data_IF_162131752350
#
_entry.id   IF_162131752350
#
_cell.length_a   1.000
_cell.length_b   1.000
_cell.length_c   1.000
_cell.angle_alpha   90.00
_cell.angle_beta   90.00
_cell.angle_gamma   90.00
#
_symmetry.space_group_name_H-M   'P 1'
#
loop_
_entity.id
_entity.type
_entity.pdbx_description
1 polymer ?
#
# COMPACT_ATOMS: atom_id res chain seq x y z
N UNK A 1 -4.11 18.35 15.90
CA UNK A 1 -4.54 17.03 14.56
C UNK A 1 -6.10 17.03 14.86
N UNK A 2 -7.10 17.46 14.32
CA UNK A 2 -8.53 16.99 13.89
C UNK A 2 -8.29 15.53 13.86
N UNK A 3 -8.61 14.47 14.72
CA UNK A 3 -9.07 13.51 14.64
C UNK A 3 -10.03 13.19 14.31
N UNK A 4 -10.29 12.52 12.91
CA UNK A 4 -11.17 11.91 12.35
C UNK A 4 -12.49 10.60 13.76
N UNK A 5 -13.77 11.11 13.63
CA UNK A 5 -14.02 9.52 14.50
C UNK A 5 -14.16 8.53 14.10
N UNK A 6 -14.16 7.35 15.08
CA UNK A 6 -14.02 6.11 14.79
C UNK A 6 -15.14 5.83 13.53
N UNK A 7 -14.88 4.95 12.56
CA UNK A 7 -15.79 4.28 11.81
C UNK A 7 -16.66 3.12 12.65
N UNK A 8 -18.22 3.38 11.77
CA UNK A 8 -19.37 2.84 12.31
C UNK A 8 -19.46 1.16 11.41
N UNK A 9 -19.88 0.47 12.03
CA UNK A 9 -19.58 -0.68 11.38
C UNK A 9 -20.48 -0.75 9.69
N UNK A 10 -21.44 -0.07 9.73
CA UNK A 10 -22.07 0.70 8.54
C UNK A 10 -20.64 0.90 7.53
N UNK A 11 -20.32 2.42 7.89
CA UNK A 11 -19.08 2.84 7.37
C UNK A 11 -18.41 2.06 7.02
N UNK A 12 -17.90 1.15 7.89
CA UNK A 12 -16.91 0.24 7.41
C UNK A 12 -17.03 -1.23 6.07
N UNK A 13 -18.41 -1.48 5.96
CA UNK A 13 -18.66 -2.19 4.93
C UNK A 13 -18.52 -0.93 3.94
N UNK A 14 -19.17 -0.12 3.50
CA UNK A 14 -19.36 0.79 2.74
C UNK A 14 -18.04 1.04 1.94
N UNK A 15 -16.85 0.97 2.90
CA UNK A 15 -15.57 1.09 2.14
C UNK A 15 -14.89 -0.25 1.97
N UNK A 16 -15.46 -1.28 2.52
CA UNK A 16 -14.82 -2.61 2.04
C UNK A 16 -15.41 -2.87 1.09
N UNK A 17 -16.60 -2.34 0.30
CA UNK A 17 -17.59 -2.55 -0.74
C UNK A 17 -16.64 -1.86 -2.02
N UNK A 18 -16.20 -0.62 -1.56
CA UNK A 18 -15.55 0.26 -3.15
C UNK A 18 -13.89 -0.50 -2.89
N UNK A 19 -13.62 -0.62 -2.01
CA UNK A 19 -12.45 -1.67 -1.93
C UNK A 19 -11.94 -2.69 -2.65
N UNK A 20 -13.08 -3.31 -2.43
CA UNK A 20 -13.25 -4.70 -2.96
C UNK A 20 -13.69 -4.65 -4.46
N UNK A 21 -14.27 -3.88 -4.86
CA UNK A 21 -14.45 -3.08 -6.25
C UNK A 21 -13.16 -2.61 -6.91
N UNK A 22 -12.23 -2.42 -6.32
CA UNK A 22 -10.79 -1.92 -6.68
C UNK A 22 -11.12 -0.44 -7.14
N UNK A 23 -12.11 0.50 -6.16
CA UNK A 23 -11.94 1.73 -6.37
C UNK A 23 -11.09 2.72 -5.19
N UNK A 24 -10.51 3.56 -5.72
CA UNK A 24 -9.61 4.01 -4.92
C UNK A 24 -10.37 5.49 -4.60
N UNK A 25 -10.30 5.78 -3.01
CA UNK A 25 -10.60 7.03 -2.75
C UNK A 25 -10.33 7.13 -1.13
N UNK A 26 -10.38 8.71 -1.15
CA UNK A 26 -10.18 9.29 0.28
C UNK A 26 -11.60 9.79 1.52
N UNK A 27 -11.22 9.68 2.48
CA UNK A 27 -12.26 10.11 3.31
C UNK A 27 -12.27 11.61 4.33
N UNK A 28 -13.84 12.02 4.20
CA UNK A 28 -13.49 13.33 5.05
C UNK A 28 -14.36 13.30 5.78
N UNK A 29 -14.58 13.44 6.97
CA UNK A 29 -15.41 13.76 8.38
C UNK A 29 -15.99 15.19 7.87
N UNK A 30 -17.35 15.12 8.22
CA UNK A 30 -17.64 17.01 7.84
C UNK A 30 -17.96 17.80 9.47
N UNK A 31 -17.28 18.13 10.07
CA UNK A 31 -17.72 19.14 10.91
C UNK A 31 -18.39 20.08 11.09
N UNK A 32 -18.86 20.27 12.24
CA UNK A 32 -20.21 21.01 12.32
C UNK A 32 -19.36 22.63 12.18
N UNK A 33 -18.22 23.04 12.91
CA UNK A 33 -17.55 24.05 12.18
C UNK A 33 -17.56 24.55 11.02
N UNK A 34 -17.18 22.83 10.17
CA UNK A 34 -16.43 23.04 8.62
C UNK A 34 -17.93 23.58 7.67
N UNK A 35 -18.89 22.57 8.19
CA UNK A 35 -20.53 22.68 8.16
C UNK A 35 -20.49 24.21 7.59
N UNK A 36 -20.70 24.64 8.60
CA UNK A 36 -20.99 26.19 8.93
C UNK A 36 -20.54 27.16 8.08
N UNK A 37 -19.29 27.21 8.45
CA UNK A 37 -18.03 27.70 7.56
C UNK A 37 -18.02 27.74 5.82
N UNK A 38 -18.33 26.25 5.32
CA UNK A 38 -18.15 25.86 3.90
C UNK A 38 -16.58 25.77 3.83
N UNK A 39 -15.87 24.92 5.16
CA UNK A 39 -14.88 24.84 4.79
C UNK A 39 -14.34 23.18 5.58
N UNK A 40 -13.46 22.64 4.59
CA UNK A 40 -13.04 21.17 4.74
C UNK A 40 -11.66 21.29 4.81
N UNK A 41 -11.04 20.77 6.10
CA UNK A 41 -9.44 20.49 6.06
C UNK A 41 -9.02 19.69 4.67
N UNK A 42 -8.14 19.73 3.69
CA UNK A 42 -7.27 18.97 3.34
C UNK A 42 -6.37 18.35 4.09
N UNK A 43 -6.92 17.29 4.67
CA UNK A 43 -5.96 16.33 5.80
C UNK A 43 -4.95 15.24 4.85
N UNK A 44 -4.09 15.17 5.75
CA UNK A 44 -2.51 14.51 5.05
C UNK A 44 -3.18 13.48 3.73
N UNK A 45 -3.83 12.40 4.40
CA UNK A 45 -4.18 11.18 3.34
C UNK A 45 -4.75 12.01 2.30
N UNK A 46 -6.10 12.81 2.57
CA UNK A 46 -6.35 13.75 1.21
C UNK A 46 -5.79 14.29 0.13
N UNK A 47 -4.54 14.85 0.86
CA UNK A 47 -3.60 15.67 0.12
C UNK A 47 -2.60 14.53 -0.91
N UNK A 48 -2.67 13.60 -0.28
CA UNK A 48 -1.55 12.75 -0.71
C UNK A 48 -2.34 11.51 -1.53
N UNK A 49 -3.83 11.30 -1.68
CA UNK A 49 -4.44 10.63 -2.30
C UNK A 49 -4.75 11.72 -3.49
N UNK A 50 -4.68 12.81 -3.72
CA UNK A 50 -4.95 14.07 -4.67
C UNK A 50 -3.80 14.37 -5.30
N UNK A 51 -2.56 14.31 -5.24
CA UNK A 51 -1.61 14.43 -5.42
C UNK A 51 -1.13 12.86 -6.57
N UNK A 52 -1.02 11.74 -5.62
CA UNK A 52 -1.00 10.50 -6.46
C UNK A 52 -1.81 10.31 -7.56
N UNK A 53 -3.13 10.30 -7.24
CA UNK A 53 -4.20 10.72 -8.23
C UNK A 53 -4.36 11.49 -9.69
N UNK A 54 -3.41 12.43 -9.66
CA UNK A 54 -3.23 13.72 -10.56
C UNK A 54 -4.34 14.77 -10.47
N UNK A 55 -5.06 14.87 -9.13
CA UNK A 55 -6.10 15.42 -8.69
C UNK A 55 -5.55 17.34 -8.49
N UNK A 56 -4.70 17.13 -7.86
CA UNK A 56 -3.89 18.46 -7.19
C UNK A 56 -2.82 18.25 -6.24
N UNK A 57 -1.84 19.20 -6.38
CA UNK A 57 -0.74 18.56 -5.80
C UNK A 57 -0.66 20.34 -4.25
N UNK A 58 -1.42 20.74 -3.57
CA UNK A 58 -1.38 21.15 -2.52
C UNK A 58 0.19 22.06 -2.04
N UNK A 59 1.11 21.15 -2.16
CA UNK A 59 2.80 21.52 -2.05
C UNK A 59 3.14 22.59 -3.08
N UNK A 60 2.70 22.65 -4.23
CA UNK A 60 3.33 23.41 -5.28
C UNK A 60 2.05 24.47 -5.54
N UNK A 61 1.18 24.63 -4.81
CA UNK A 61 -0.24 25.71 -4.35
C UNK A 61 0.28 26.92 -3.86
N UNK A 62 0.79 27.92 -4.42
CA UNK A 62 0.53 29.13 -3.33
C UNK A 62 -0.78 29.86 -2.57
N UNK A 63 -0.27 30.16 -1.74
CA UNK A 63 -1.16 31.01 -0.75
C UNK A 63 -2.05 31.78 -1.63
N UNK A 64 -3.46 32.12 -1.42
CA UNK A 64 -4.20 33.49 -2.04
C UNK A 64 -5.16 32.75 -2.27
N UNK A 65 -6.49 33.88 -3.23
CA UNK A 65 -7.60 33.74 -3.03
C UNK A 65 -7.31 33.12 -5.11
N UNK A 66 -6.34 33.81 -5.40
CA UNK A 66 -6.22 33.94 -7.12
C UNK A 66 -5.16 32.51 -7.24
N UNK A 67 -5.15 32.34 -6.64
CA UNK A 67 -4.85 30.76 -6.93
C UNK A 67 -5.39 29.35 -6.23
N UNK A 68 -6.69 29.88 -6.69
CA UNK A 68 -7.56 28.88 -6.08
C UNK A 68 -7.85 28.18 -7.27
N UNK A 69 -8.00 26.67 -6.86
CA UNK A 69 -8.14 25.86 -7.93
C UNK A 69 -9.71 25.33 -7.87
N UNK A 70 -10.30 25.55 -9.21
CA UNK A 70 -11.77 24.83 -9.00
C UNK A 70 -12.27 23.54 -9.99
N UNK A 71 -12.59 22.91 -9.53
CA UNK A 71 -12.83 21.34 -10.30
C UNK A 71 -13.99 20.92 -10.46
N UNK A 72 -14.75 20.14 -11.54
CA UNK A 72 -15.63 20.01 -11.53
C UNK A 72 -16.03 18.94 -10.49
N UNK A 73 -17.36 18.47 -9.96
CA UNK A 73 -17.53 17.41 -8.82
C UNK A 73 -19.22 17.27 -8.58
N UNK A 74 -19.41 15.83 -8.34
CA UNK A 74 -20.57 15.02 -8.52
C UNK A 74 -21.00 14.74 -7.63
N UNK A 75 -22.56 15.28 -6.13
CA UNK A 75 -22.89 14.56 -5.14
C UNK A 75 -23.66 13.76 -5.35
N UNK A 76 -23.39 12.45 -5.19
CA UNK A 76 -24.25 10.94 -5.06
C UNK A 76 -25.05 11.27 -3.93
N UNK A 77 -26.27 10.69 -4.46
CA UNK A 77 -27.41 10.09 -3.36
C UNK A 77 -27.89 9.28 -3.88
N UNK A 78 -28.97 8.77 -3.17
CA UNK A 78 -29.34 7.37 -3.66
C UNK A 78 -30.79 7.58 -4.92
N UNK A 79 -30.51 7.35 -6.06
CA UNK A 79 -31.01 7.85 -7.68
C UNK A 79 -30.57 9.03 -8.23
N UNK A 80 -29.89 9.85 -7.38
CA UNK A 80 -29.65 11.39 -7.50
C UNK A 80 -28.37 11.75 -7.88
N UNK A 81 -27.64 11.84 -8.68
CA UNK A 81 -26.67 12.83 -9.03
C UNK A 81 -26.24 14.43 -9.00
N UNK A 82 -25.69 15.23 -8.40
CA UNK A 82 -25.89 16.62 -8.52
C UNK A 82 -24.71 17.16 -8.68
N UNK A 83 -24.80 17.67 -10.24
CA UNK A 83 -23.14 17.98 -10.78
C UNK A 83 -22.86 19.86 -9.82
N UNK A 84 -22.22 19.38 -9.65
CA UNK A 84 -21.26 20.94 -8.93
C UNK A 84 -19.99 21.07 -8.95
N UNK A 85 -19.01 22.22 -8.34
CA UNK A 85 -17.88 22.55 -8.23
C UNK A 85 -17.58 22.42 -6.60
N UNK A 86 -16.37 21.88 -6.70
CA UNK A 86 -15.33 21.85 -5.56
C UNK A 86 -14.26 22.84 -5.79
N UNK A 87 -14.00 23.59 -4.70
CA UNK A 87 -12.88 24.53 -4.75
C UNK A 87 -11.82 24.16 -3.95
N UNK A 88 -10.45 23.91 -4.38
CA UNK A 88 -9.36 23.96 -3.43
C UNK A 88 -8.38 24.71 -3.39
N UNK A 89 -8.22 25.45 -2.13
CA UNK A 89 -6.81 26.60 -2.04
C UNK A 89 -6.70 26.26 -0.41
N UNK A 90 -5.00 26.90 -0.56
CA UNK A 90 -4.52 27.78 0.78
C UNK A 90 -4.61 29.65 0.89
N UNK A 91 -5.20 29.47 2.08
CA UNK A 91 -5.39 30.95 2.75
C UNK A 91 -4.35 31.84 2.61
N UNK A 92 -4.26 32.88 2.84
CA UNK A 92 -3.19 33.53 3.35
C UNK A 92 -2.91 33.79 4.76
N UNK A 93 -3.96 33.01 5.63
CA UNK A 93 -4.14 33.22 7.07
C UNK A 93 -4.01 31.94 7.52
N UNK A 94 -3.46 31.36 8.97
CA UNK A 94 -3.60 30.26 9.10
C UNK A 94 -2.70 29.69 8.76
N UNK A 95 -0.85 29.74 8.33
CA UNK A 95 0.00 29.17 7.20
C UNK A 95 -0.47 28.59 6.19
N UNK A 96 -1.22 28.80 5.73
CA UNK A 96 -1.82 28.36 4.48
C UNK A 96 -2.41 26.93 4.48
N UNK A 97 -2.73 26.85 5.65
CA UNK A 97 -3.47 25.14 6.05
C UNK A 97 -4.59 25.03 4.53
N UNK A 98 -4.15 23.52 3.90
CA UNK A 98 -4.65 23.38 2.37
C UNK A 98 -6.20 23.03 2.92
N UNK A 99 -7.35 23.77 1.75
CA UNK A 99 -8.44 23.52 2.00
C UNK A 99 -9.69 23.23 0.95
N UNK A 100 -10.79 22.53 1.03
CA UNK A 100 -11.62 22.19 -0.03
C UNK A 100 -12.73 22.79 0.17
N UNK A 101 -13.79 22.98 -0.20
CA UNK A 101 -15.60 22.99 -0.14
C UNK A 101 -15.86 22.58 -1.35
N UNK A 102 -16.78 21.67 -1.51
CA UNK A 102 -17.61 21.41 -2.29
C UNK A 102 -19.27 21.48 -2.08
N UNK A 103 -19.42 22.46 -3.74
CA UNK A 103 -20.55 23.47 -3.72
C UNK A 103 -21.70 22.47 -3.64
N UNK A 104 -22.98 23.09 -2.08
CA UNK A 104 -24.36 22.13 -2.49
C UNK A 104 -24.05 20.85 -1.62
N UNK A 105 -22.81 20.81 -1.19
CA UNK A 105 -22.33 19.25 -0.22
C UNK A 105 -23.73 19.58 1.22
N UNK A 106 -23.49 20.98 1.78
CA UNK A 106 -24.84 21.37 3.08
C UNK A 106 -26.11 20.74 2.92
N UNK A 107 -26.32 20.46 1.34
CA UNK A 107 -27.59 19.88 1.26
C UNK A 107 -27.71 18.18 0.94
N UNK A 108 -26.80 18.06 1.23
CA UNK A 108 -26.34 15.95 1.52
C UNK A 108 -25.73 15.89 2.13
N UNK A 109 -25.50 16.79 3.82
CA UNK A 109 -24.96 15.90 4.59
C UNK A 109 -25.04 16.72 5.63
N UNK A 110 -24.72 15.90 6.97
CA UNK A 110 -25.13 16.63 8.52
C UNK A 110 -23.45 16.43 9.24
N UNK A 111 -23.60 17.22 10.50
CA UNK A 111 -21.94 17.11 10.97
C UNK A 111 -21.74 15.90 11.38
N UNK A 112 -20.69 15.46 11.34
CA UNK A 112 -19.85 14.36 12.14
C UNK A 112 -20.23 12.76 10.72
N UNK A 113 -20.81 13.40 9.74
CA UNK A 113 -20.90 12.22 8.61
C UNK A 113 -20.08 12.23 8.05
N UNK A 114 -20.03 11.24 7.34
CA UNK A 114 -17.95 10.67 6.60
C UNK A 114 -18.66 10.64 5.55
N UNK A 115 -17.49 11.40 4.25
CA UNK A 115 -17.72 11.14 3.23
C UNK A 115 -16.67 10.31 2.07
N UNK A 116 -16.75 9.62 0.89
CA UNK A 116 -15.70 9.09 0.26
C UNK A 116 -15.65 10.16 -0.56
N UNK A 117 -14.51 10.29 -0.90
CA UNK A 117 -14.47 11.01 -2.53
C UNK A 117 -13.56 10.59 -3.51
N UNK A 118 -13.94 10.02 -4.37
CA UNK A 118 -13.56 9.61 -5.84
C UNK A 118 -12.77 10.19 -6.60
N UNK A 119 -12.01 10.06 -7.04
CA UNK A 119 -11.41 10.73 -8.46
C UNK A 119 -11.69 10.05 -9.22
N UNK A 120 -12.00 10.92 -10.80
CA UNK A 120 -11.83 9.82 -12.16
C UNK A 120 -10.47 10.37 -13.04
N UNK A 121 -10.23 9.79 -14.46
CA UNK A 121 -9.45 9.96 -14.90
C UNK A 121 -9.24 11.93 -15.34
N UNK A 122 -10.16 12.13 -15.44
CA UNK A 122 -10.58 13.29 -16.34
C UNK A 122 -10.59 14.65 -14.57
N UNK A 123 -10.14 13.86 -13.76
CA UNK A 123 -10.21 14.70 -12.25
C UNK A 123 -11.63 15.40 -11.71
N UNK A 124 -12.74 14.18 -12.26
CA UNK A 124 -13.52 15.12 -11.71
C UNK A 124 -13.75 14.44 -10.39
N UNK A 125 -14.56 15.22 -9.09
CA UNK A 125 -14.85 14.60 -7.84
C UNK A 125 -15.85 13.98 -7.89
N UNK A 126 -15.82 12.47 -7.18
CA UNK A 126 -17.71 11.77 -6.98
C UNK A 126 -17.38 12.06 -5.21
N UNK A 127 -18.03 12.36 -4.91
CA UNK A 127 -18.66 12.44 -3.25
C UNK A 127 -19.93 11.68 -2.70
N UNK A 128 -19.55 10.45 -2.11
CA UNK A 128 -20.48 9.74 -1.42
C UNK A 128 -20.93 9.67 0.09
N UNK A 129 -22.01 10.10 0.84
CA UNK A 129 -22.18 10.23 1.87
C UNK A 129 -21.90 8.42 2.59
N UNK A 130 -21.03 7.66 3.44
CA UNK A 130 -20.77 6.76 3.68
C UNK A 130 -21.59 6.66 5.01
N UNK A 131 -22.03 7.16 5.41
CA UNK A 131 -22.65 7.25 6.66
C UNK A 131 -24.51 6.96 6.50
N UNK A 132 -25.20 7.28 5.77
CA UNK A 132 -26.53 7.64 5.30
C UNK A 132 -26.33 6.41 3.94
N UNK A 133 -25.57 6.44 3.28
CA UNK A 133 -25.65 5.71 1.65
C UNK A 133 -25.42 3.88 2.00
N UNK A 134 -26.27 3.33 1.67
CA UNK A 134 -25.77 1.93 1.53
C UNK A 134 -25.35 1.23 -0.10
N UNK A 135 -24.02 1.71 -0.16
CA UNK A 135 -23.35 1.38 -1.41
C UNK A 135 -23.39 0.45 -1.90
N UNK A 136 -23.42 -1.04 -1.50
CA UNK A 136 -23.54 -1.77 -1.85
C UNK A 136 -25.05 -2.43 -2.49
N UNK A 137 -25.87 -1.87 -1.65
CA UNK A 137 -27.84 -1.66 -1.97
C UNK A 137 -27.59 -1.21 -3.34
N UNK A 138 -27.12 0.50 -3.68
CA UNK A 138 -27.06 1.47 -4.64
C UNK A 138 -26.40 0.45 -5.79
N UNK A 139 -25.75 0.07 -5.74
CA UNK A 139 -24.86 -0.91 -6.72
C UNK A 139 -25.05 -1.89 -7.69
N UNK A 140 -25.90 -2.99 -6.67
CA UNK A 140 -26.42 -4.16 -7.09
C UNK A 140 -28.04 -4.06 -7.24
N UNK A 141 -28.45 -2.72 -6.91
CA UNK A 141 -29.91 -2.69 -7.57
C UNK A 141 -30.02 -2.76 -9.04
N UNK A 142 -31.46 -3.29 -9.49
CA UNK A 142 -32.08 -3.22 -10.65
C UNK A 142 -32.51 -1.89 -11.47
N UNK A 143 -32.67 -0.64 -10.14
CA UNK A 143 -32.92 0.77 -10.74
C UNK A 143 -31.66 1.04 -11.39
N UNK A 144 -31.83 2.03 -12.55
CA UNK A 144 -30.60 3.24 -12.59
C UNK A 144 -30.41 3.91 -11.39
N UNK A 145 -28.46 3.80 -10.91
CA UNK A 145 -28.39 4.46 -9.42
C UNK A 145 -27.11 5.29 -10.45
N UNK A 146 -26.73 6.37 -10.04
CA UNK A 146 -25.54 6.86 -10.55
C UNK A 146 -24.42 6.25 -9.50
N UNK A 147 -24.87 5.71 -8.40
CA UNK A 147 -23.54 4.98 -7.61
C UNK A 147 -22.95 3.61 -8.45
N UNK A 148 -24.06 3.05 -8.88
CA UNK A 148 -24.06 1.59 -9.45
C UNK A 148 -23.21 2.11 -11.01
N UNK A 149 -23.17 3.29 -11.92
CA UNK A 149 -22.83 3.41 -12.95
C UNK A 149 -20.93 4.06 -12.67
N UNK A 150 -21.39 4.87 -11.13
CA UNK A 150 -19.96 5.27 -11.08
C UNK A 150 -19.23 3.87 -10.96
N UNK A 151 -19.69 3.13 -9.72
CA UNK A 151 -18.71 1.75 -9.53
C UNK A 151 -18.98 0.83 -11.05
N UNK A 152 -19.45 0.80 -11.55
CA UNK A 152 -19.23 0.14 -12.90
C UNK A 152 -18.36 0.60 -13.46
N UNK A 153 -18.09 1.99 -13.86
CA UNK A 153 -16.75 2.73 -14.92
C UNK A 153 -15.63 2.44 -14.36
N UNK A 154 -15.85 3.29 -12.76
CA UNK A 154 -14.11 2.66 -12.19
C UNK A 154 -13.88 1.35 -11.88
N UNK A 155 -14.51 0.41 -11.94
CA UNK A 155 -14.68 -0.73 -12.07
C UNK A 155 -13.76 -1.64 -13.45
N UNK A 156 -14.56 -1.20 -14.22
CA UNK A 156 -14.11 -1.50 -15.27
C UNK A 156 -12.79 -0.35 -15.64
N UNK A 157 -12.35 0.55 -15.72
CA UNK A 157 -11.11 1.22 -15.75
C UNK A 157 -9.61 0.49 -15.15
N UNK A 158 -10.22 0.22 -13.73
CA UNK A 158 -8.95 -0.94 -12.96
C UNK A 158 -8.90 -2.00 -13.51
N UNK A 159 -10.09 -2.77 -14.10
CA UNK A 159 -9.73 -3.98 -14.80
C UNK A 159 -8.69 -3.91 -16.02
N UNK A 160 -9.17 -2.72 -16.75
CA UNK A 160 -9.10 -2.49 -18.25
C UNK A 160 -7.05 -2.54 -18.04
N UNK A 161 -6.90 -1.61 -17.02
CA UNK A 161 -5.17 -1.98 -16.44
C UNK A 161 -4.48 -3.10 -16.45
N UNK A 162 -5.18 -4.17 -15.50
CA UNK A 162 -4.70 -5.20 -15.60
C UNK A 162 -4.40 -6.41 -16.85
N UNK A 163 -5.61 -6.22 -17.33
CA UNK A 163 -5.94 -6.83 -19.28
C UNK A 163 -4.68 -6.21 -19.61
N UNK A 164 -4.89 -4.67 -20.04
CA UNK A 164 -3.93 -3.93 -20.90
C UNK A 164 -2.01 -4.81 -20.43
N UNK A 165 -2.14 -4.67 -19.05
CA UNK A 165 -0.85 -5.30 -18.73
C UNK A 165 -0.02 -6.58 -19.37
N UNK A 166 -1.19 -7.36 -18.97
CA UNK A 166 -1.36 -9.17 -19.22
C UNK A 166 -1.18 -8.71 -20.67
N UNK A 167 -1.82 -8.15 -22.05
CA UNK A 167 -1.50 -8.37 -23.14
C UNK A 167 -0.18 -8.34 -23.22
N UNK A 168 0.37 -7.12 -22.85
CA UNK A 168 2.10 -6.63 -22.76
C UNK A 168 2.59 -7.52 -22.57
N UNK A 169 2.43 -8.02 -21.51
CA UNK A 169 3.65 -9.76 -20.95
C UNK A 169 3.18 -10.92 -21.86
N UNK A 170 1.94 -11.22 -22.27
CA UNK A 170 1.18 -11.81 -23.74
C UNK A 170 2.52 -11.81 -24.69
N UNK A 171 2.89 -10.82 -25.00
CA UNK A 171 3.90 -10.52 -26.56
C UNK A 171 4.72 -11.05 -26.54
N UNK A 172 5.58 -11.40 -24.98
CA UNK A 172 6.67 -12.15 -24.82
C UNK A 172 6.55 -13.58 -24.01
N UNK A 173 5.71 -13.85 -24.78
CA UNK A 173 5.23 -15.59 -24.64
C UNK A 173 6.06 -16.33 -25.48
N UNK A 174 6.44 -17.21 -24.74
CA UNK A 174 7.57 -18.36 -25.95
C UNK A 174 8.99 -17.65 -25.97
N UNK A 175 9.25 -16.50 -25.53
CA UNK A 175 10.55 -15.88 -25.88
C UNK A 175 11.23 -15.89 -24.77
N UNK A 176 12.69 -16.34 -24.57
CA UNK A 176 13.81 -16.23 -23.62
C UNK A 176 14.49 -14.94 -23.82
N UNK A 177 14.28 -14.01 -22.84
CA UNK A 177 15.28 -12.87 -22.38
C UNK A 177 16.23 -12.81 -21.74
N UNK A 178 16.73 -11.86 -22.12
CA UNK A 178 18.43 -11.87 -21.57
C UNK A 178 18.44 -10.59 -20.20
N UNK A 179 18.79 -10.85 -19.01
CA UNK A 179 18.95 -9.76 -18.23
C UNK A 179 20.00 -9.29 -18.35
N UNK A 180 19.92 -8.29 -18.24
CA UNK A 180 21.52 -7.25 -18.45
C UNK A 180 22.15 -6.58 -16.93
N UNK A 181 21.41 -7.33 -15.87
CA UNK A 181 22.44 -7.47 -14.29
C UNK A 181 21.93 -8.97 -13.68
N UNK A 182 23.38 -9.62 -14.01
CA UNK A 182 23.17 -11.01 -13.56
C UNK A 182 23.03 -10.47 -11.61
N UNK A 183 21.65 -10.75 -11.40
CA UNK A 183 21.71 -10.22 -9.75
C UNK A 183 20.10 -10.91 -9.47
N UNK A 184 19.88 -10.92 -7.83
CA UNK A 184 18.44 -11.22 -7.42
C UNK A 184 17.52 -10.17 -8.11
N UNK A 185 17.78 -9.03 -8.46
CA UNK A 185 17.42 -8.17 -9.06
C UNK A 185 16.72 -7.80 -10.73
N UNK A 186 17.49 -8.51 -10.76
CA UNK A 186 17.83 -8.18 -12.76
C UNK A 186 16.67 -8.78 -13.30
N UNK A 187 15.82 -9.91 -12.94
CA UNK A 187 14.65 -10.58 -13.77
C UNK A 187 13.51 -8.82 -13.21
N UNK A 188 13.42 -8.84 -12.21
CA UNK A 188 12.50 -7.62 -11.67
C UNK A 188 12.76 -6.48 -12.32
N UNK A 189 14.06 -5.66 -12.82
CA UNK A 189 14.35 -4.84 -13.74
C UNK A 189 14.16 -4.86 -14.79
N UNK A 190 14.55 -5.67 -15.21
CA UNK A 190 13.90 -6.31 -16.93
C UNK A 190 12.46 -6.63 -17.43
N UNK A 191 11.54 -6.76 -16.49
CA UNK A 191 10.33 -6.92 -16.24
C UNK A 191 9.81 -5.39 -16.78
N UNK A 192 10.41 -4.64 -15.79
CA UNK A 192 9.97 -3.32 -15.45
C UNK A 192 10.42 -2.37 -17.07
N UNK A 193 11.99 -2.67 -17.62
CA UNK A 193 12.35 -2.01 -18.62
C UNK A 193 11.33 -2.31 -20.01
N UNK A 194 10.82 -3.66 -19.95
CA UNK A 194 10.01 -4.14 -20.73
C UNK A 194 8.80 -3.51 -21.01
N UNK A 195 8.03 -2.75 -19.70
CA UNK A 195 7.09 -1.87 -19.45
C UNK A 195 7.24 -0.69 -19.47
N UNK A 196 8.70 -0.16 -20.28
CA UNK A 196 8.89 1.14 -20.28
C UNK A 196 8.44 1.96 -19.24
N UNK A 197 8.74 1.25 -17.81
CA UNK A 197 8.87 1.93 -16.69
C UNK A 197 10.59 2.15 -16.48
N UNK A 198 10.62 3.58 -15.99
CA UNK A 198 11.52 3.78 -15.42
C UNK A 198 11.98 4.04 -14.34
N UNK A 199 13.73 3.28 -13.62
CA UNK A 199 14.24 2.75 -13.02
C UNK A 199 14.15 3.94 -11.27
N UNK A 200 13.11 3.76 -10.50
CA UNK A 200 13.01 4.96 -9.62
C UNK A 200 11.98 4.03 -8.39
N UNK A 201 12.80 4.68 -6.97
CA UNK A 201 12.76 4.05 -5.70
C UNK A 201 11.28 4.80 -5.19
N UNK A 202 10.46 4.57 -5.58
CA UNK A 202 9.10 4.89 -5.95
C UNK A 202 8.34 4.21 -4.65
N UNK A 203 7.17 4.95 -3.48
CA UNK A 203 7.00 4.12 -2.93
C UNK A 203 5.37 3.45 -3.51
N UNK A 204 5.04 3.89 -4.80
CA UNK A 204 3.93 3.91 -5.64
C UNK A 204 3.72 2.52 -6.10
N UNK A 205 2.76 1.93 -6.34
CA UNK A 205 3.06 0.72 -7.62
C UNK A 205 3.46 0.95 -8.50
N UNK A 206 4.20 -0.27 -9.47
CA UNK A 206 5.37 -0.23 -10.65
C UNK A 206 4.56 0.12 -11.98
N UNK A 207 3.28 -0.18 -12.13
CA UNK A 207 2.54 -0.02 -13.65
C UNK A 207 0.90 0.50 -13.40
N UNK A 208 0.91 1.88 -12.97
CA UNK A 208 -0.65 2.14 -13.32
C UNK A 208 -1.27 1.83 -11.89
N UNK A 209 -0.63 1.67 -10.87
CA UNK A 209 -1.17 1.29 -10.03
C UNK A 209 -1.03 -0.12 -9.89
N UNK A 210 -0.65 -1.03 -10.37
CA UNK A 210 -0.01 -2.26 -10.35
C UNK A 210 1.12 -3.39 -9.84
N UNK A 211 1.37 -3.35 -8.62
CA UNK A 211 2.54 -3.34 -7.58
C UNK A 211 3.31 -5.03 -9.10
N UNK A 212 4.71 -5.11 -9.11
CA UNK A 212 5.27 -5.99 -9.69
C UNK A 212 6.05 -6.88 -8.63
N UNK A 213 5.92 -7.90 -9.20
CA UNK A 213 6.97 -8.81 -7.88
C UNK A 213 7.43 -9.88 -8.95
N UNK A 214 8.40 -10.03 -9.22
CA UNK A 214 8.97 -11.16 -10.01
C UNK A 214 9.62 -11.98 -9.74
N UNK A 215 10.08 -13.45 -9.61
CA UNK A 215 10.59 -14.52 -9.02
C UNK A 215 10.86 -15.63 -9.45
N UNK A 216 12.22 -16.54 -9.58
CA UNK A 216 12.34 -17.55 -10.54
C UNK A 216 11.45 -18.97 -10.21
N UNK A 217 11.25 -19.44 -10.83
CA UNK A 217 10.31 -20.79 -10.49
C UNK A 217 11.47 -21.59 -9.52
N UNK A 218 12.71 -21.88 -9.84
CA UNK A 218 13.62 -22.61 -9.93
C UNK A 218 14.74 -22.52 -8.45
N UNK A 219 14.34 -21.02 -8.10
CA UNK A 219 14.43 -20.86 -6.38
C UNK A 219 12.97 -21.09 -5.72
N UNK A 220 13.14 -21.94 -5.24
CA UNK A 220 11.37 -22.58 -4.69
C UNK A 220 11.92 -21.23 -2.90
N UNK A 221 11.97 -20.12 -3.40
CA UNK A 221 11.51 -18.82 -2.29
C UNK A 221 10.55 -19.50 -1.75
N UNK A 222 10.42 -19.92 -0.32
CA UNK A 222 9.08 -19.78 0.59
C UNK A 222 8.33 -19.27 0.53
N UNK A 223 8.92 -17.69 0.87
CA UNK A 223 8.64 -16.54 0.77
C UNK A 223 8.08 -15.24 -0.22
N UNK A 224 7.18 -14.51 -0.41
CA UNK A 224 7.04 -13.43 -1.07
C UNK A 224 7.28 -12.15 -0.51
N UNK A 225 7.52 -11.02 -0.98
CA UNK A 225 8.56 -10.12 -0.40
C UNK A 225 7.14 -9.23 -0.57
N UNK A 226 6.51 -8.98 0.57
CA UNK A 226 5.73 -7.67 0.48
C UNK A 226 5.84 -5.86 0.41
N UNK A 227 6.70 -6.01 0.77
CA UNK A 227 7.32 -4.62 1.31
C UNK A 227 8.42 -4.03 1.73
N UNK A 228 9.30 -3.14 2.39
CA UNK A 228 10.35 -2.79 2.85
C UNK A 228 9.76 -1.82 3.64
N UNK A 229 10.13 -1.50 5.14
CA UNK A 229 9.68 -0.69 5.95
C UNK A 229 10.57 -0.61 7.18
N UNK A 230 11.42 0.70 7.21
CA UNK A 230 12.58 0.25 8.68
C UNK A 230 11.19 0.90 9.93
N UNK A 231 11.57 0.61 10.56
CA UNK A 231 11.47 0.87 12.34
C UNK A 231 10.81 2.20 12.11
N UNK A 232 9.83 2.66 12.77
CA UNK A 232 9.64 3.97 13.85
C UNK A 232 10.32 5.00 14.51
N UNK A 233 11.49 5.06 13.84
CA UNK A 233 12.88 5.53 15.13
C UNK A 233 12.65 6.34 15.74
N UNK A 234 11.58 7.07 16.08
CA UNK A 234 10.68 8.52 16.25
C UNK A 234 10.08 7.97 17.89
N UNK A 235 9.71 6.42 17.87
CA UNK A 235 9.30 6.12 19.17
C UNK A 235 9.84 5.09 19.40
N UNK A 236 10.74 4.21 18.70
CA UNK A 236 11.91 2.97 18.62
C UNK A 236 12.75 3.27 20.06
N UNK A 237 13.42 2.08 20.78
CA UNK A 237 14.42 2.39 21.70
C UNK A 237 15.45 2.84 20.76
N UNK A 238 16.21 2.03 20.37
CA UNK A 238 17.58 2.09 19.18
C UNK A 238 16.87 3.11 18.20
N UNK A 239 17.13 4.27 17.76
CA UNK A 239 17.28 5.01 16.79
C UNK A 239 17.27 5.07 15.09
N UNK A 240 18.14 4.09 14.74
CA UNK A 240 18.47 3.94 13.69
C UNK A 240 19.00 2.39 13.48
N UNK A 241 19.46 1.71 12.58
CA UNK A 241 19.46 0.74 11.66
C UNK A 241 20.53 0.65 12.27
N UNK A 242 21.90 1.55 12.43
CA UNK A 242 23.07 1.03 12.76
C UNK A 242 23.31 0.95 13.84
N UNK A 243 22.40 1.98 14.78
CA UNK A 243 22.37 0.73 16.42
C UNK A 243 22.19 -0.64 16.61
N UNK A 244 21.48 -1.38 16.04
CA UNK A 244 21.03 -2.63 15.77
C UNK A 244 21.81 -3.09 15.17
N UNK A 245 22.87 -2.50 14.09
CA UNK A 245 24.13 -3.56 13.91
C UNK A 245 25.24 -3.24 15.08
N UNK A 246 25.39 -2.19 15.79
CA UNK A 246 26.27 -1.79 16.75
C UNK A 246 26.12 -2.78 17.54
N UNK A 247 24.96 -2.86 18.51
CA UNK A 247 24.81 -3.53 19.63
C UNK A 247 24.27 -5.24 18.87
N UNK A 248 23.81 -5.80 18.05
CA UNK A 248 23.37 -7.35 17.76
C UNK A 248 24.38 -7.30 16.56
N UNK A 249 24.99 -6.76 15.37
CA UNK A 249 25.57 -7.43 14.71
C UNK A 249 26.60 -7.90 14.84
N UNK A 250 27.09 -8.85 13.61
CA UNK A 250 28.81 -9.56 13.92
C UNK A 250 29.55 -9.36 12.50
N UNK A 251 30.58 -9.67 12.61
CA UNK A 251 31.55 -9.47 11.88
C UNK A 251 31.72 -10.50 10.73
N UNK A 252 31.28 -10.19 9.58
CA UNK A 252 31.42 -11.28 8.45
C UNK A 252 32.38 -10.38 7.52
N UNK A 253 33.42 -11.02 6.23
CA UNK A 253 33.80 -10.62 5.16
C UNK A 253 34.42 -9.02 5.47
N UNK A 254 35.07 -8.34 6.57
CA UNK A 254 35.64 -7.46 7.11
C UNK A 254 34.59 -6.21 7.81
N UNK A 255 33.82 -6.27 7.41
CA UNK A 255 32.71 -5.38 8.00
C UNK A 255 31.48 -5.97 9.10
N UNK A 256 31.09 -5.34 9.94
CA UNK A 256 29.65 -5.55 11.14
C UNK A 256 28.74 -5.79 10.18
N UNK A 257 28.00 -7.06 10.08
CA UNK A 257 26.46 -6.78 9.87
C UNK A 257 25.39 -7.41 10.63
N UNK A 258 24.00 -7.07 10.67
CA UNK A 258 22.98 -8.11 10.70
C UNK A 258 22.19 -8.60 9.98
N UNK A 259 21.98 -9.75 9.54
CA UNK A 259 21.33 -10.37 8.45
C UNK A 259 20.36 -11.62 9.36
N UNK A 260 19.53 -11.48 9.43
CA UNK A 260 18.72 -12.66 10.35
C UNK A 260 16.95 -12.17 10.23
N UNK A 261 16.27 -13.07 10.27
CA UNK A 261 15.20 -13.12 9.99
C UNK A 261 14.23 -13.51 12.02
N UNK A 262 13.48 -12.08 12.10
CA UNK A 262 12.46 -12.10 12.92
C UNK A 262 11.04 -12.67 12.89
N UNK A 263 10.52 -13.38 14.17
CA UNK A 263 9.47 -13.62 13.40
C UNK A 263 8.70 -13.87 15.14
N UNK A 264 7.19 -13.76 15.18
CA UNK A 264 6.38 -13.92 16.74
C UNK A 264 6.76 -14.85 17.53
N UNK A 265 7.33 -15.69 17.11
CA UNK A 265 7.09 -17.82 17.55
C UNK A 265 8.05 -17.64 18.48
N UNK A 266 9.24 -17.38 18.10
CA UNK A 266 10.80 -17.90 18.89
C UNK A 266 12.28 -16.69 18.41
N UNK A 267 12.74 -16.04 19.33
CA UNK A 267 13.98 -15.53 19.21
C UNK A 267 14.91 -16.23 18.48
N UNK A 268 15.84 -15.34 17.41
CA UNK A 268 16.53 -15.47 16.94
C UNK A 268 17.79 -16.22 17.59
N UNK A 269 18.76 -16.38 16.33
CA UNK A 269 20.38 -16.68 17.28
C UNK A 269 20.97 -15.22 18.23
N UNK A 270 20.52 -13.98 17.69
CA UNK A 270 20.91 -13.02 18.57
C UNK A 270 19.71 -12.15 19.64
N UNK A 271 18.77 -13.51 20.00
CA UNK A 271 17.82 -13.17 21.01
C UNK A 271 16.86 -12.28 20.76
N UNK A 272 16.88 -12.26 19.45
CA UNK A 272 15.50 -10.83 19.10
C UNK A 272 14.03 -11.94 18.60
N UNK A 273 12.95 -11.33 18.51
CA UNK A 273 11.69 -11.32 18.05
C UNK A 273 11.02 -10.23 17.62
N UNK A 274 9.61 -10.45 17.02
CA UNK A 274 8.95 -10.20 17.03
C UNK A 274 7.65 -10.15 17.49
N UNK A 275 6.98 -9.21 18.59
CA UNK A 275 6.17 -9.16 19.81
C UNK A 275 5.21 -8.09 19.25
N UNK A 276 3.60 -8.90 18.72
CA UNK A 276 2.28 -8.28 18.47
C UNK A 276 1.85 -7.24 20.18
N UNK A 277 2.08 -5.72 20.07
CA UNK A 277 1.42 -4.64 21.30
C UNK A 277 0.05 -4.36 20.68
N UNK A 278 -1.11 -5.51 20.72
CA UNK A 278 -2.09 -4.80 20.32
C UNK A 278 -2.64 -3.79 21.02
N UNK A 279 -2.82 -3.59 22.56
CA UNK A 279 -2.86 -2.43 23.42
C UNK A 279 -2.60 -1.09 23.07
N UNK A 280 -1.41 -1.19 22.26
CA UNK A 280 -0.56 0.14 21.82
C UNK A 280 -0.48 0.16 20.54
N UNK A 281 -1.19 -0.68 19.84
CA UNK A 281 -0.92 -0.86 18.14
C UNK A 281 0.36 -0.68 17.45
N UNK A 282 1.20 -1.33 18.09
CA UNK A 282 2.64 -1.63 17.60
C UNK A 282 3.06 -3.20 17.63
N UNK A 283 4.20 -3.65 16.41
CA UNK A 283 4.67 -4.65 16.12
C UNK A 283 6.25 -3.92 17.06
N UNK A 284 6.70 -5.06 17.93
CA UNK A 284 8.59 -4.77 18.63
C UNK A 284 9.11 -5.67 18.08
N UNK A 285 10.06 -4.77 18.29
CA UNK A 285 11.51 -5.66 18.40
C UNK A 285 11.84 -6.04 19.48
N UNK A 286 11.55 -6.94 20.49
CA UNK A 286 12.19 -7.35 21.49
C UNK A 286 13.60 -8.06 21.69
N UNK A 287 14.18 -7.82 22.50
CA UNK A 287 15.62 -8.80 23.12
C UNK A 287 15.28 -9.68 23.81
N UNK A 288 15.28 -11.14 24.49
CA UNK A 288 14.46 -11.90 25.39
C UNK A 288 15.53 -12.78 25.46
N UNK A 289 15.52 -13.09 26.98
CA UNK A 289 16.01 -14.23 27.73
C UNK A 289 15.34 -15.59 27.49
N UNK A 290 16.02 -16.80 26.80
CA UNK A 290 15.74 -18.16 26.60
C UNK A 290 15.56 -18.72 28.43
N UNK A 291 14.03 -18.94 28.85
CA UNK A 291 14.17 -19.52 30.33
C UNK A 291 13.99 -21.02 29.93
N UNK A 292 13.14 -21.58 29.17
CA UNK A 292 12.98 -23.11 28.77
C UNK A 292 12.78 -23.39 27.08
N UNK A 293 12.94 -24.17 26.53
CA UNK A 293 12.13 -24.17 24.99
C UNK A 293 11.55 -23.49 24.11
N UNK A 294 9.85 -23.52 25.91
CA UNK A 294 8.86 -22.27 24.74
C UNK A 294 9.31 -21.38 25.69
N UNK A 295 9.71 -21.01 26.97
CA UNK A 295 9.32 -19.69 27.66
C UNK A 295 10.67 -18.64 27.49
N UNK A 296 9.97 -17.55 27.13
CA UNK A 296 11.25 -16.49 26.94
C UNK A 296 10.72 -15.53 27.71
N UNK A 297 11.83 -14.59 28.22
CA UNK A 297 11.63 -13.17 29.18
C UNK A 297 12.39 -12.14 28.18
N UNK A 298 11.17 -10.92 28.43
CA UNK A 298 11.79 -10.14 27.48
C UNK A 298 12.76 -9.33 28.73
N UNK A 299 14.04 -8.84 28.02
CA UNK A 299 15.04 -8.01 28.63
C UNK A 299 15.47 -6.68 28.33
N UNK A 300 14.76 -6.33 27.15
CA UNK A 300 14.79 -5.14 26.56
C UNK A 300 13.99 -5.17 24.99
N UNK A 301 13.94 -3.67 24.89
CA UNK A 301 13.27 -3.33 24.19
C UNK A 301 14.10 -2.70 22.57
N UNK A 302 14.12 -2.74 21.45
CA UNK A 302 14.62 -3.10 20.18
C UNK A 302 14.08 -1.57 19.38
N UNK A 303 13.15 -2.11 18.47
CA UNK A 303 12.52 -1.34 17.72
C UNK A 303 10.66 -1.20 17.57
N UNK A 304 10.21 -0.60 17.13
CA UNK A 304 9.11 -0.85 16.75
C UNK A 304 8.83 0.23 15.75
N UNK A 305 7.03 -0.94 14.98
CA UNK A 305 6.36 -0.28 13.72
C UNK A 305 4.93 0.33 14.81
N UNK A 306 4.56 1.41 13.82
CA UNK A 306 2.92 1.82 14.36
C UNK A 306 2.28 0.45 13.32
N UNK A 307 1.24 -0.35 14.13
CA UNK A 307 0.31 -1.39 13.10
C UNK A 307 0.17 -0.36 12.16
N UNK A 308 -1.00 0.74 11.83
CA UNK A 308 -1.08 1.47 11.24
C UNK A 308 -0.30 2.02 9.96
N UNK A 309 0.82 1.96 10.18
CA UNK A 309 2.08 2.16 8.99
C UNK A 309 1.95 1.04 8.20
N UNK A 310 2.15 0.07 8.94
CA UNK A 310 2.56 -1.09 8.08
C UNK A 310 1.18 -1.11 7.25
N UNK A 311 -0.06 -1.22 8.06
CA UNK A 311 -1.19 -1.23 7.38
C UNK A 311 -1.24 -0.49 6.03
N UNK A 312 -0.76 0.74 6.11
CA UNK A 312 -0.83 1.96 5.01
C UNK A 312 0.04 1.19 3.78
N UNK A 313 1.08 0.47 4.37
CA UNK A 313 2.48 -0.06 3.45
C UNK A 313 1.54 -1.16 2.48
N UNK A 314 0.94 -2.08 3.09
CA UNK A 314 0.35 -3.17 2.44
C UNK A 314 -0.83 -2.61 1.86
N UNK A 315 -1.84 -1.87 1.87
CA UNK A 315 -2.80 -1.26 1.15
C UNK A 315 -1.71 -0.64 0.06
N UNK A 316 -1.03 0.40 0.25
CA UNK A 316 -0.56 1.13 -1.19
C UNK A 316 0.14 0.38 -2.08
N UNK A 317 1.02 -0.73 -1.42
CA UNK A 317 1.99 -1.68 -2.26
C UNK A 317 0.76 -2.54 -3.02
N UNK A 318 -0.04 -3.77 -2.37
CA UNK A 318 -0.77 -4.86 -2.76
C UNK A 318 -2.10 -3.99 -3.29
N UNK A 319 -2.71 -3.49 -3.34
CA UNK A 319 -4.16 -3.41 -3.98
C UNK A 319 -4.42 -3.84 -5.11
N UNK A 320 -3.62 -3.98 -5.61
CA UNK A 320 -3.33 -4.62 -6.96
C UNK A 320 -1.97 -5.71 -7.27
N UNK A 321 -1.50 -6.65 -7.21
CA UNK A 321 -0.52 -7.09 -7.74
C UNK A 321 -0.08 -8.07 -8.72
N UNK A 322 0.87 -7.83 -9.42
CA UNK A 322 1.14 -9.55 -10.46
C UNK A 322 2.45 -10.10 -9.62
N UNK A 323 2.35 -11.13 -9.76
CA UNK A 323 3.45 -12.19 -8.88
C UNK A 323 3.63 -13.06 -9.96
N UNK A 324 4.70 -12.41 -10.77
CA UNK A 324 5.68 -13.19 -11.77
C UNK A 324 6.19 -14.25 -11.80
N UNK A 325 6.16 -15.26 -11.92
CA UNK A 325 6.83 -16.65 -11.90
C UNK A 325 7.58 -16.73 -12.91
N UNK A 326 9.11 -16.62 -13.76
CA UNK A 326 9.69 -17.21 -14.52
C UNK A 326 10.35 -18.08 -14.35
N UNK A 327 10.63 -19.40 -15.47
CA UNK A 327 11.73 -19.83 -15.66
C UNK A 327 13.25 -19.26 -15.95
N UNK A 328 14.20 -19.69 -15.77
CA UNK A 328 15.52 -19.20 -15.86
C UNK A 328 16.40 -20.25 -16.50
N UNK A 329 17.20 -19.93 -17.51
CA UNK A 329 18.55 -20.37 -17.99
C UNK A 329 19.67 -19.90 -18.14
N UNK A 330 20.63 -20.50 -18.15
CA UNK A 330 22.30 -19.77 -18.57
C UNK A 330 22.32 -19.40 -20.70
N UNK A 331 22.36 -18.51 -21.06
CA UNK A 331 22.18 -17.84 -22.41
C UNK A 331 23.80 -18.11 -22.82
N UNK A 332 23.44 -18.46 -24.23
CA UNK A 332 24.90 -18.88 -24.98
C UNK A 332 26.31 -18.17 -24.34
N UNK A 333 25.60 -16.51 -24.28
CA UNK A 333 26.77 -15.82 -24.00
C UNK A 333 27.30 -15.89 -22.31
N UNK A 334 26.73 -16.25 -21.18
CA UNK A 334 26.91 -16.65 -20.28
C UNK A 334 26.18 -15.80 -19.33
N UNK A 335 24.86 -15.26 -19.67
CA UNK A 335 24.15 -14.09 -19.49
C UNK A 335 22.91 -15.00 -18.60
N UNK A 336 22.11 -14.50 -17.76
CA UNK A 336 20.67 -15.17 -17.41
C UNK A 336 20.04 -14.87 -18.36
N UNK A 337 19.30 -16.02 -18.92
CA UNK A 337 17.97 -15.66 -19.34
C UNK A 337 16.51 -15.95 -18.52
N UNK A 338 15.43 -15.41 -19.25
CA UNK A 338 14.18 -15.41 -18.61
C UNK A 338 12.74 -15.85 -19.26
N UNK A 339 12.08 -16.46 -18.85
CA UNK A 339 10.97 -16.64 -19.70
C UNK A 339 9.61 -16.62 -18.66
N UNK A 340 8.42 -15.51 -19.30
CA UNK A 340 7.50 -15.98 -18.21
C UNK A 340 7.14 -17.61 -18.02
N UNK A 341 6.49 -17.77 -17.19
CA UNK A 341 5.91 -19.01 -17.14
C UNK A 341 4.74 -19.31 -15.99
N UNK A 342 4.33 -18.19 -14.97
CA UNK A 342 2.92 -17.91 -14.58
C UNK A 342 2.78 -16.40 -13.80
N UNK A 343 1.83 -15.89 -14.13
CA UNK A 343 1.19 -14.97 -13.25
C UNK A 343 0.43 -15.08 -11.91
N UNK A 344 0.30 -14.52 -10.97
CA UNK A 344 -1.13 -14.64 -10.06
C UNK A 344 -1.29 -13.33 -9.59
N UNK A 345 -2.29 -13.02 -9.85
CA UNK A 345 -2.87 -11.41 -9.69
C UNK A 345 -3.54 -11.65 -8.62
N UNK A 346 -3.31 -10.55 -7.58
CA UNK A 346 -3.77 -10.63 -6.45
C UNK A 346 -4.11 -8.92 -6.39
N UNK A 347 -5.45 -9.10 -5.43
CA UNK A 347 -6.25 -7.56 -4.97
C UNK A 347 -6.62 -7.67 -3.77
N UNK A 348 -6.53 -6.21 -2.84
CA UNK A 348 -6.98 -6.57 -1.61
C UNK A 348 -6.96 -6.92 -0.89
N UNK A 349 -5.73 -7.11 -0.26
CA UNK A 349 -5.35 -7.62 0.97
C UNK A 349 -5.91 -7.59 1.87
N UNK A 350 -6.20 -8.39 3.17
CA UNK A 350 -7.40 -8.03 4.53
C UNK A 350 -6.29 -7.69 5.40
N UNK A 351 -6.13 -6.54 5.68
CA UNK A 351 -5.90 -6.12 6.59
C UNK A 351 -5.60 -6.84 8.38
N UNK A 352 -6.92 -7.25 8.63
CA UNK A 352 -6.95 -7.75 9.57
C UNK A 352 -6.21 -8.84 9.59
N UNK A 353 -6.17 -9.86 8.76
CA UNK A 353 -5.06 -11.15 8.32
C UNK A 353 -3.99 -11.01 8.66
N UNK A 354 -3.03 -9.57 8.23
CA UNK A 354 -2.17 -9.49 8.39
C UNK A 354 -1.31 -9.37 9.65
N UNK A 355 -2.12 -9.00 10.69
CA UNK A 355 -1.91 -8.99 11.79
C UNK A 355 -1.55 -10.60 12.71
N UNK A 356 -2.47 -11.31 12.09
CA UNK A 356 -3.11 -12.16 12.89
C UNK A 356 -1.23 -13.31 11.87
N UNK A 357 -1.14 -13.11 10.64
CA UNK A 357 -0.49 -13.55 10.01
C UNK A 357 1.01 -13.73 10.41
N UNK A 358 1.41 -12.05 11.14
CA UNK A 358 2.70 -11.90 11.87
C UNK A 358 2.61 -12.57 12.79
N UNK A 359 1.69 -12.81 13.83
CA UNK A 359 1.08 -13.19 15.27
C UNK A 359 1.77 -14.77 15.32
N UNK A 360 1.09 -15.48 14.28
CA UNK A 360 1.15 -16.80 13.41
C UNK A 360 3.16 -17.00 12.99
N UNK A 361 3.72 -16.10 12.57
CA UNK A 361 4.73 -16.42 12.08
C UNK A 361 4.57 -16.86 10.45
N UNK A 362 3.73 -16.50 10.06
CA UNK A 362 3.68 -16.56 8.87
C UNK A 362 3.93 -15.50 7.50
N UNK A 363 4.20 -14.40 8.18
CA UNK A 363 4.99 -13.25 8.12
C UNK A 363 5.82 -12.85 8.55
N UNK A 364 6.65 -12.67 8.17
CA UNK A 364 8.16 -12.30 9.13
C UNK A 364 8.74 -11.55 8.91
N UNK A 365 10.37 -10.86 9.50
CA UNK A 365 10.95 -9.49 9.24
C UNK A 365 11.82 -10.18 8.99
N UNK A 366 12.45 -9.56 7.64
CA UNK A 366 14.33 -10.11 7.61
C UNK A 366 14.98 -8.76 7.11
N UNK A 367 15.53 -8.92 8.41
CA UNK A 367 17.00 -7.05 8.63
C UNK A 367 18.39 -7.81 8.00
N UNK A 368 18.32 -7.07 7.12
CA UNK A 368 19.38 -7.15 5.78
C UNK A 368 20.02 -5.37 6.13
N UNK A 369 20.87 -5.48 7.38
CA UNK A 369 21.45 -4.29 7.78
C UNK A 369 23.37 -4.59 7.73
N UNK A 370 23.98 -3.36 7.48
CA UNK A 370 25.63 -3.52 7.39
C UNK A 370 25.95 -2.04 7.63
N UNK A 371 27.38 -2.22 8.24
CA UNK A 371 28.39 -1.67 7.79
C UNK A 371 29.86 -1.83 7.51
N UNK A 372 30.60 -0.35 6.51
CA UNK A 372 30.12 0.70 6.80
C UNK A 372 29.06 0.98 5.03
N UNK A 373 28.53 1.81 5.10
CA UNK A 373 27.42 2.23 4.34
C UNK A 373 27.79 2.51 2.83
N UNK A 374 29.06 2.13 2.27
CA UNK A 374 29.50 2.30 1.29
C UNK A 374 29.56 1.10 0.06
N UNK A 375 29.10 -0.34 0.86
CA UNK A 375 29.01 -1.16 -0.02
C UNK A 375 27.90 -1.25 -0.50
N UNK A 376 28.13 -1.80 -1.71
CA UNK A 376 26.91 -2.28 -3.07
C UNK A 376 25.92 -2.54 -1.98
N UNK A 377 24.59 -2.42 -1.76
CA UNK A 377 23.60 -2.59 -1.00
C UNK A 377 22.89 -2.40 0.49
N UNK A 378 22.02 -1.06 0.03
CA UNK A 378 21.61 -0.19 1.17
C UNK A 378 20.81 -1.37 2.52
N UNK A 379 20.84 -0.85 3.40
CA UNK A 379 19.64 -1.15 4.44
C UNK A 379 18.51 -1.84 3.97
N UNK A 380 18.18 -2.97 4.72
CA UNK A 380 16.68 -3.47 4.09
C UNK A 380 15.82 -4.28 5.35
N UNK A 381 15.06 -3.50 5.46
CA UNK A 381 14.17 -4.19 6.25
C UNK A 381 12.74 -4.72 5.36
N UNK A 382 12.35 -5.96 5.64
CA UNK A 382 11.98 -6.78 3.98
C UNK A 382 10.66 -7.67 5.05
N UNK A 383 9.13 -7.65 4.74
CA UNK A 383 7.78 -7.74 5.48
C UNK A 383 7.91 -8.97 4.30
N UNK A 384 7.73 -10.45 5.13
CA UNK A 384 7.89 -11.44 3.91
C UNK A 384 6.59 -12.44 3.89
N UNK A 385 5.33 -12.67 3.61
CA UNK A 385 4.77 -13.57 3.60
C UNK A 385 4.84 -15.30 2.90
N UNK A 386 4.59 -16.29 3.91
CA UNK A 386 5.06 -17.35 3.54
C UNK A 386 3.94 -17.95 1.80
N UNK A 387 4.28 -18.62 1.15
CA UNK A 387 3.44 -18.58 0.11
C UNK A 387 2.35 -19.83 0.10
N UNK A 388 2.30 -20.30 1.36
CA UNK A 388 1.39 -21.17 1.53
C UNK A 388 0.55 -20.32 2.65
N UNK A 389 0.53 -19.20 2.89
CA UNK A 389 0.03 -18.19 3.62
C UNK A 389 -0.28 -17.04 2.49
N UNK A 390 -0.31 -17.01 1.79
CA UNK A 390 -0.61 -15.80 0.31
C UNK A 390 -2.06 -15.81 0.35
N UNK A 391 -2.33 -17.36 0.75
CA UNK A 391 -3.77 -16.90 -0.05
C UNK A 391 -5.18 -16.60 0.86
N UNK A 392 -4.58 -16.67 2.44
CA UNK A 392 -5.16 -16.45 3.55
C UNK A 392 -4.86 -14.71 3.40
N UNK A 393 -3.89 -13.92 3.18
CA UNK A 393 -3.72 -12.43 2.99
C UNK A 393 -5.12 -12.12 1.99
N UNK A 394 -4.53 -12.51 0.87
CA UNK A 394 -5.28 -12.32 -0.34
C UNK A 394 -6.07 -13.55 -0.77
N UNK A 395 -7.68 -12.89 -0.76
CA UNK A 395 -8.65 -13.99 -0.43
C UNK A 395 -8.76 -13.83 -2.81
N UNK A 396 -8.83 -13.30 -3.22
CA UNK A 396 -8.99 -13.42 -4.96
C UNK A 396 -7.59 -12.77 -5.50
N UNK A 397 -7.90 -14.16 -6.37
CA UNK A 397 -6.17 -14.37 -6.81
C UNK A 397 -6.86 -15.30 -8.01
N UNK A 398 -6.29 -14.61 -9.48
CA UNK A 398 -6.52 -15.26 -10.95
C UNK A 398 -4.97 -16.06 -10.99
N UNK A 399 -5.05 -16.62 -11.84
CA UNK A 399 -3.55 -17.27 -12.36
C UNK A 399 -3.69 -17.00 -13.90
N UNK A 400 -2.80 -16.46 -14.51
CA UNK A 400 -2.43 -16.57 -15.89
C UNK A 400 -1.07 -17.94 -16.25
N UNK A 401 -1.07 -18.72 -17.09
CA UNK A 401 -0.40 -19.55 -17.67
C UNK A 401 0.25 -19.22 -18.62
N UNK A 402 1.50 -19.08 -19.01
CA UNK A 402 2.46 -18.85 -20.13
C UNK A 402 2.52 -20.11 -20.51
N UNK A 403 2.72 -20.63 -22.01
CA UNK A 403 2.97 -21.46 -22.85
C UNK A 403 4.25 -21.17 -23.32
N UNK A 404 5.11 -23.03 -23.04
CA UNK A 404 6.24 -23.34 -22.73
C UNK A 404 6.84 -23.18 -24.66
#
# INVERSE_FOLDING_TARGET
MIHMRPFTPFEKRNMEYLVNKSIKFTQVQITATGLKKSILDATTPMRTYFKENGVHDYELQPKGQDFKVTLDAYILQNFKQTKTKTSLYRPETKDGDPRLWIYGLKDATEADDIHAIIADNDRNLYVINLTKIDIAAQAETSLASPIKDLIFNMSFEANGVSTELLTILREFEHIWIDTKVNADTGIGREVETLLGIDMNASPLPDYKGIELKSFRSQRPSIKKNLFCKVPDWDISHLKSSAEIVDKYGYFSDGYKSYRNTLNCGKPNSQNLRLNMNYPDSLLEIEEDKRITEQDFKKIADVAVWRLQTLHQCLLTKHHETFWIEVDTRTGDNGQEQFRFNKIEHTKNPIVSQFDILLEQSMITVDLLLGRPRDKKGGDSVSFKIKKSAAGLLFPETLTYYFDK
#
